data_IF_866505363522
#
_entry.id   IF_866505363522
#
_cell.length_a   1.000
_cell.length_b   1.000
_cell.length_c   1.000
_cell.angle_alpha   90.00
_cell.angle_beta   90.00
_cell.angle_gamma   90.00
#
_symmetry.space_group_name_H-M   'P 1'
#
loop_
_entity.id
_entity.type
_entity.pdbx_description
1 polymer ?
#
# COMPACT_ATOMS: atom_id res chain seq x y z
N UNK A 1 -19.37 13.26 13.91
CA UNK A 1 -18.91 12.22 13.04
C UNK A 1 -18.79 13.50 11.71
N UNK A 2 -17.04 13.17 11.58
CA UNK A 2 -16.11 14.34 11.11
C UNK A 2 -16.35 13.29 9.61
N UNK A 3 -16.96 13.51 8.63
CA UNK A 3 -16.43 13.43 7.32
C UNK A 3 -15.20 13.73 6.50
N UNK A 4 -14.46 12.78 6.68
CA UNK A 4 -12.85 13.64 5.92
C UNK A 4 -13.26 13.68 4.42
N UNK A 5 -12.09 15.22 4.16
CA UNK A 5 -12.61 15.58 2.98
C UNK A 5 -11.84 14.37 1.78
N UNK A 6 -12.08 14.16 1.04
CA UNK A 6 -12.16 13.16 -0.15
C UNK A 6 -10.69 13.54 -0.83
N UNK A 7 -10.05 14.57 -0.57
CA UNK A 7 -9.01 15.22 -1.25
C UNK A 7 -7.67 15.20 -0.25
N UNK A 8 -7.36 14.69 -0.55
CA UNK A 8 -5.58 14.87 0.52
C UNK A 8 -5.31 16.58 0.94
N UNK A 9 -5.07 16.88 2.05
CA UNK A 9 -4.93 18.05 2.61
C UNK A 9 -3.64 18.15 3.27
N UNK A 10 -3.12 19.19 3.58
CA UNK A 10 -1.29 19.25 4.88
C UNK A 10 -1.94 17.96 6.03
N UNK A 11 -3.14 18.20 6.57
CA UNK A 11 -3.12 17.61 7.59
C UNK A 11 -4.25 16.06 7.38
N UNK A 12 -4.57 15.98 6.14
CA UNK A 12 -4.76 14.19 6.03
C UNK A 12 -5.21 13.54 4.80
N UNK A 13 -4.67 12.30 4.85
CA UNK A 13 -4.43 11.37 2.96
C UNK A 13 -5.68 11.57 2.25
N UNK A 14 -5.94 11.70 0.93
CA UNK A 14 -6.76 10.93 0.59
C UNK A 14 -7.53 9.71 1.23
N UNK A 15 -8.56 9.59 1.20
CA UNK A 15 -9.01 8.11 1.60
C UNK A 15 -10.01 7.81 0.12
N UNK A 16 -9.82 8.33 -0.64
CA UNK A 16 -10.66 7.89 -1.87
C UNK A 16 -10.50 6.12 -2.76
N UNK A 17 -8.95 5.80 -2.20
CA UNK A 17 -8.12 4.26 -2.57
C UNK A 17 -8.66 3.46 -1.31
N UNK A 18 -9.36 3.56 -0.03
CA UNK A 18 -9.75 3.21 0.68
C UNK A 18 -11.46 2.35 0.26
N UNK A 19 -11.03 1.07 0.09
CA UNK A 19 -12.73 0.29 0.36
C UNK A 19 -12.91 -0.70 0.90
N UNK A 20 -14.24 -1.03 0.91
CA UNK A 20 -14.53 -2.15 1.82
C UNK A 20 -13.92 -3.28 1.03
N UNK A 21 -14.01 -4.46 1.72
CA UNK A 21 -13.51 -6.00 0.97
C UNK A 21 -14.70 -6.86 1.53
N UNK A 22 -15.69 -7.07 1.29
CA UNK A 22 -16.51 -8.13 1.53
C UNK A 22 -17.21 -8.97 1.01
N UNK A 23 -17.60 -10.19 1.85
CA UNK A 23 -17.72 -11.19 0.65
C UNK A 23 -19.10 -11.78 1.10
N UNK A 24 -19.34 -12.76 0.27
CA UNK A 24 -21.08 -13.51 0.10
C UNK A 24 -21.14 -14.11 1.27
N UNK A 25 -20.38 -14.16 2.32
CA UNK A 25 -20.85 -15.13 3.42
C UNK A 25 -20.37 -13.83 4.79
N UNK A 26 -20.48 -12.55 4.28
CA UNK A 26 -20.63 -11.64 5.53
C UNK A 26 -19.76 -11.29 6.14
N UNK A 27 -18.17 -11.93 5.49
CA UNK A 27 -16.91 -11.16 6.00
C UNK A 27 -16.48 -10.08 5.60
N UNK A 28 -16.56 -8.68 6.51
CA UNK A 28 -16.32 -7.37 5.87
C UNK A 28 -14.99 -7.30 6.75
N UNK A 29 -13.41 -6.48 5.70
CA UNK A 29 -12.11 -6.07 5.72
C UNK A 29 -12.26 -5.18 5.01
N UNK A 30 -11.21 -4.28 5.38
CA UNK A 30 -10.56 -2.87 4.51
C UNK A 30 -9.54 -3.55 3.81
N UNK A 31 -9.70 -3.07 2.49
CA UNK A 31 -8.44 -2.82 1.64
C UNK A 31 -8.17 -1.36 0.89
N UNK A 32 -6.79 -1.15 0.50
CA UNK A 32 -6.35 -0.16 -0.31
C UNK A 32 -6.07 -0.08 -1.59
N UNK A 33 -6.81 0.13 -2.38
CA UNK A 33 -6.17 0.47 -4.17
C UNK A 33 -4.80 1.05 -3.86
N UNK A 34 -3.86 0.41 -4.54
CA UNK A 34 -2.20 0.88 -4.61
C UNK A 34 -1.99 0.91 -6.20
N UNK A 35 -3.16 0.57 -6.85
CA UNK A 35 -3.02 0.81 -8.69
C UNK A 35 -4.24 0.72 -9.09
N UNK A 36 -4.47 1.10 -10.39
CA UNK A 36 -5.41 1.01 -10.91
C UNK A 36 -6.91 -0.60 -10.82
N UNK A 37 -6.11 -1.66 -10.60
CA UNK A 37 -6.82 -2.94 -10.49
C UNK A 37 -6.71 -3.89 -9.21
N UNK A 38 -5.17 -2.76 -8.12
CA UNK A 38 -4.44 -3.84 -7.27
C UNK A 38 -4.89 -3.00 -6.09
N UNK A 39 -5.14 -4.41 -4.95
CA UNK A 39 -5.40 -3.85 -3.68
C UNK A 39 -4.81 -4.55 -2.65
N UNK A 40 -4.05 -3.43 -1.94
CA UNK A 40 -3.27 -4.77 -0.75
C UNK A 40 -4.61 -4.39 0.87
N UNK A 41 -3.99 -5.73 1.25
CA UNK A 41 -5.20 -5.74 2.15
C UNK A 41 -4.33 -7.40 3.14
N UNK A 42 -5.06 -7.18 4.97
CA UNK A 42 -4.57 -8.76 5.19
C UNK A 42 -4.97 -9.88 4.76
N UNK A 43 -3.96 -10.67 5.35
CA UNK A 43 -3.81 -12.52 4.22
C UNK A 43 -5.14 -13.31 5.04
N UNK A 44 -5.15 -12.72 6.28
CA UNK A 44 -6.05 -13.61 7.08
C UNK A 44 -7.46 -13.13 7.39
N UNK A 45 -8.21 -12.42 6.23
CA UNK A 45 -9.24 -12.33 5.90
C UNK A 45 -9.57 -13.38 4.96
N UNK A 46 -8.80 -13.93 4.22
CA UNK A 46 -9.10 -14.60 3.35
C UNK A 46 -8.85 -15.99 3.68
N UNK A 47 -8.70 -16.14 4.91
CA UNK A 47 -8.84 -17.76 6.09
C UNK A 47 -9.87 -18.15 5.80
N UNK A 48 -9.75 -19.57 4.62
CA UNK A 48 -10.99 -20.35 4.94
C UNK A 48 -10.51 -21.46 6.04
N UNK A 49 -11.51 -21.49 7.30
CA UNK A 49 -11.30 -22.38 7.82
C UNK A 49 -10.15 -23.62 7.86
N UNK A 50 -9.03 -23.90 8.85
CA UNK A 50 -7.92 -24.41 8.75
C UNK A 50 -8.12 -25.70 8.16
N UNK A 51 -8.25 -26.00 6.77
CA UNK A 51 -8.22 -26.88 5.81
C UNK A 51 -8.31 -26.78 4.40
N UNK A 52 -8.36 -25.19 3.98
CA UNK A 52 -7.91 -24.88 2.80
C UNK A 52 -7.70 -23.19 3.24
N UNK A 53 -5.62 -23.11 2.88
CA UNK A 53 -5.55 -21.55 2.16
C UNK A 53 -5.67 -21.25 1.23
N UNK A 54 -6.51 -21.61 0.50
CA UNK A 54 -6.97 -21.33 -0.91
C UNK A 54 -7.69 -20.17 -1.01
N UNK A 55 -7.72 -18.81 -1.18
CA UNK A 55 -8.75 -17.76 -1.58
C UNK A 55 -9.73 -18.31 -2.37
N UNK A 56 -10.92 -17.95 -2.37
CA UNK A 56 -11.92 -18.21 -3.48
C UNK A 56 -12.10 -16.89 -4.27
N UNK A 57 -11.71 -15.83 -4.97
CA UNK A 57 -11.59 -14.62 -5.37
C UNK A 57 -13.31 -14.68 -5.75
N UNK A 58 -14.36 -15.33 -6.63
CA UNK A 58 -15.00 -15.10 -6.46
C UNK A 58 -16.39 -14.77 -5.63
N UNK A 59 -15.89 -15.14 -4.34
CA UNK A 59 -16.90 -14.67 -3.12
C UNK A 59 -16.50 -13.51 -2.53
N UNK A 60 -15.74 -12.69 -3.09
CA UNK A 60 -15.34 -10.93 -3.08
C UNK A 60 -15.72 -10.02 -3.82
N UNK A 61 -16.24 -8.94 -3.30
CA UNK A 61 -16.14 -7.74 -3.75
C UNK A 61 -15.16 -6.66 -2.98
N UNK A 62 -14.92 -5.30 -3.88
CA UNK A 62 -13.88 -4.49 -3.81
C UNK A 62 -14.65 -3.28 -3.72
N UNK A 63 -15.34 -2.60 -2.63
CA UNK A 63 -16.46 -1.57 -2.84
C UNK A 63 -15.78 -0.11 -2.49
N UNK A 64 -15.69 0.88 -3.56
CA UNK A 64 -15.30 2.15 -3.47
C UNK A 64 -16.33 3.30 -2.60
N UNK A 65 -17.25 2.80 -2.32
CA UNK A 65 -18.72 3.75 -1.99
C UNK A 65 -18.56 3.59 -0.34
N UNK A 66 -18.60 4.82 0.17
CA UNK A 66 -18.90 5.00 1.64
C UNK A 66 -20.59 5.89 1.94
N UNK A 67 -21.67 5.33 2.32
CA UNK A 67 -21.42 4.09 2.78
C UNK A 67 -21.49 2.62 1.89
N UNK A 68 -20.55 1.67 1.78
CA UNK A 68 -20.83 0.77 0.92
C UNK A 68 -22.31 -0.40 0.54
N UNK A 69 -22.92 -0.21 1.47
CA UNK A 69 -24.26 -1.14 1.26
C UNK A 69 -25.07 -0.24 0.18
N UNK A 70 -25.18 1.53 0.55
CA UNK A 70 -25.94 1.79 -0.89
C UNK A 70 -24.81 2.08 -2.20
N UNK A 71 -23.66 1.47 -2.47
CA UNK A 71 -23.08 1.36 -3.48
C UNK A 71 -23.76 1.10 -5.12
N UNK A 72 -23.54 1.86 -5.79
CA UNK A 72 -24.05 1.29 -6.88
C UNK A 72 -23.13 0.11 -7.51
N UNK A 73 -23.44 -0.39 -8.83
CA UNK A 73 -22.71 -1.69 -9.34
C UNK A 73 -21.61 -1.07 -9.95
N UNK A 74 -21.78 0.18 -10.37
CA UNK A 74 -20.03 0.66 -10.87
C UNK A 74 -19.04 0.71 -10.24
N UNK A 75 -19.04 0.84 -8.55
CA UNK A 75 -18.75 1.38 -7.01
C UNK A 75 -18.37 -0.45 -7.07
N UNK A 76 -19.12 -1.20 -7.35
CA UNK A 76 -18.12 -2.59 -6.72
C UNK A 76 -17.51 -3.29 -8.02
N UNK A 77 -16.35 -3.58 -7.42
CA UNK A 77 -15.29 -4.38 -8.02
C UNK A 77 -15.24 -5.73 -8.04
N UNK A 78 -15.32 -6.65 -8.60
CA UNK A 78 -15.51 -8.11 -8.60
C UNK A 78 -14.15 -8.43 -8.10
N UNK A 79 -13.86 -9.00 -7.38
CA UNK A 79 -12.37 -9.77 -7.13
C UNK A 79 -11.79 -10.82 -8.42
N UNK A 80 -11.07 -10.86 -8.83
CA UNK A 80 -10.34 -11.35 -10.19
C UNK A 80 -8.93 -12.80 -9.70
N UNK A 81 -8.51 -12.31 -8.45
CA UNK A 81 -7.55 -13.24 -7.87
C UNK A 81 -7.20 -12.31 -6.33
N UNK A 82 -6.58 -13.55 -5.55
CA UNK A 82 -6.13 -13.05 -4.58
C UNK A 82 -4.52 -14.11 -4.15
N UNK A 83 -3.69 -13.19 -4.02
CA UNK A 83 -2.07 -13.70 -3.85
C UNK A 83 -1.88 -13.29 -2.31
N UNK A 84 -1.81 -14.46 -1.62
CA UNK A 84 -1.16 -14.33 0.21
C UNK A 84 0.12 -14.17 0.00
N UNK A 85 0.83 -13.47 0.93
CA UNK A 85 2.03 -13.18 0.57
C UNK A 85 2.89 -14.51 0.90
N UNK A 86 3.52 -15.16 0.78
CA UNK A 86 4.48 -16.61 0.77
C UNK A 86 4.84 -16.92 1.99
N UNK A 87 5.21 -15.89 2.65
CA UNK A 87 5.46 -16.34 4.42
C UNK A 87 4.64 -16.24 4.80
N UNK A 88 3.76 -15.70 4.85
CA UNK A 88 2.19 -16.06 5.87
C UNK A 88 1.57 -18.03 5.13
N UNK A 89 1.79 -18.26 3.93
CA UNK A 89 1.13 -19.28 3.51
C UNK A 89 1.86 -20.19 4.06
N UNK A 90 3.82 -19.82 4.38
CA UNK A 90 4.66 -20.96 4.78
C UNK A 90 4.46 -21.48 6.05
N UNK A 91 3.92 -20.22 6.56
CA UNK A 91 3.66 -20.20 8.38
C UNK A 91 2.55 -21.04 8.74
N UNK A 92 1.49 -21.28 7.88
CA UNK A 92 -0.03 -21.66 7.81
C UNK A 92 0.68 -23.24 7.80
N UNK A 93 1.23 -24.06 6.90
CA UNK A 93 1.56 -25.18 6.71
C UNK A 93 2.50 -25.57 7.81
N UNK A 94 3.30 -24.88 8.83
CA UNK A 94 4.23 -24.88 9.79
C UNK A 94 3.38 -25.19 11.25
N UNK A 95 2.80 -24.43 11.26
CA UNK A 95 1.34 -24.33 12.43
C UNK A 95 -0.37 -25.00 12.48
N UNK A 96 -0.32 -25.82 11.50
CA UNK A 96 -0.96 -26.44 11.76
C UNK A 96 -2.67 -25.27 11.28
N UNK A 97 -2.15 -24.44 10.66
CA UNK A 97 -3.01 -23.17 10.30
C UNK A 97 -3.86 -21.80 11.30
N UNK A 98 -2.58 -22.47 12.06
CA UNK A 98 -3.14 -21.04 13.05
C UNK A 98 -1.70 -20.11 13.16
N UNK A 99 -1.60 -18.97 12.47
CA UNK A 99 -0.76 -18.12 11.94
C UNK A 99 -0.33 -17.30 12.89
N UNK A 100 1.04 -17.49 13.13
CA UNK A 100 2.15 -16.28 14.06
C UNK A 100 2.47 -15.54 12.84
N UNK A 101 1.90 -15.70 11.29
CA UNK A 101 2.35 -15.14 10.41
C UNK A 101 1.63 -13.72 10.38
N UNK A 102 0.93 -13.17 10.97
CA UNK A 102 0.57 -11.87 11.93
C UNK A 102 1.76 -11.20 12.51
N UNK A 103 2.30 -12.14 13.25
CA UNK A 103 3.01 -11.86 14.25
C UNK A 103 4.83 -11.44 13.50
N UNK A 104 4.83 -11.98 12.41
CA UNK A 104 5.90 -11.92 11.69
C UNK A 104 6.16 -11.06 10.45
N UNK A 105 5.04 -9.72 10.87
CA UNK A 105 4.67 -8.77 9.79
C UNK A 105 4.70 -9.50 8.26
N UNK A 106 4.27 -10.42 7.98
CA UNK A 106 3.68 -11.22 6.70
C UNK A 106 2.23 -11.60 6.45
N UNK A 107 1.22 -11.25 7.20
CA UNK A 107 -0.15 -10.90 7.18
C UNK A 107 -0.24 -9.64 5.85
N UNK A 108 0.05 -9.91 4.92
CA UNK A 108 -0.55 -9.51 3.69
C UNK A 108 -0.89 -10.28 2.50
N UNK A 109 -2.26 -9.40 1.78
CA UNK A 109 -2.33 -10.59 0.30
C UNK A 109 -2.51 -8.80 -0.65
N UNK A 110 -2.42 -9.25 -1.74
CA UNK A 110 -2.85 -8.72 -2.73
C UNK A 110 -3.85 -9.39 -3.68
N UNK A 111 -4.64 -8.36 -3.85
CA UNK A 111 -6.12 -8.45 -4.56
C UNK A 111 -6.00 -7.59 -5.88
N UNK A 112 -6.29 -8.45 -6.86
CA UNK A 112 -6.76 -7.89 -8.22
C UNK A 112 -8.24 -7.68 -8.76
N UNK A 113 -8.28 -7.24 -9.38
CA UNK A 113 -9.77 -6.84 -9.51
C UNK A 113 -10.17 -7.12 -11.08
N UNK A 114 -11.27 -7.95 -11.44
CA UNK A 114 -12.01 -7.91 -12.72
C UNK A 114 -11.65 -6.67 -13.95
N UNK A 115 -11.62 -5.43 -13.43
CA UNK A 115 -11.72 -3.93 -14.28
C UNK A 115 -10.79 -3.17 -13.06
N UNK A 116 -10.25 -2.21 -13.71
CA UNK A 116 -9.93 -0.93 -13.26
C UNK A 116 -10.85 -0.01 -12.78
N UNK A 117 -10.30 0.58 -11.61
CA UNK A 117 -10.86 1.73 -10.80
C UNK A 117 -10.71 2.79 -12.05
N UNK A 118 -11.73 3.44 -12.37
CA UNK A 118 -11.54 4.59 -13.65
C UNK A 118 -11.82 5.91 -12.39
N UNK A 119 -10.53 7.29 -12.42
CA UNK A 119 -11.26 7.88 -11.71
C UNK A 119 -10.63 8.09 -10.35
N UNK A 120 -9.80 6.54 -10.12
CA UNK A 120 -9.57 6.73 -8.93
C UNK A 120 -8.07 6.90 -8.80
N UNK A 121 -7.35 7.56 -7.43
CA UNK A 121 -6.26 7.81 -7.15
C UNK A 121 -5.58 6.48 -6.03
N UNK A 122 -4.42 5.82 -6.81
CA UNK A 122 -3.73 4.98 -5.78
C UNK A 122 -2.80 5.34 -4.92
N UNK A 123 -3.32 4.83 -3.78
CA UNK A 123 -2.20 5.21 -2.57
C UNK A 123 -1.05 4.93 -3.07
N UNK A 124 -0.21 5.74 -2.36
CA UNK A 124 1.74 5.90 -2.65
C UNK A 124 1.64 4.70 -1.75
N UNK A 125 2.69 3.75 -2.40
CA UNK A 125 3.74 2.99 -1.51
C UNK A 125 5.16 3.49 -0.60
N UNK A 126 5.49 3.63 0.18
CA UNK A 126 6.31 4.25 0.84
C UNK A 126 7.70 4.06 -0.22
N UNK A 127 8.23 5.34 -0.32
CA UNK A 127 9.80 5.54 -0.46
C UNK A 127 10.54 4.53 0.67
N UNK A 128 12.05 4.04 -0.43
CA UNK A 128 12.63 3.51 0.76
C UNK A 128 13.05 4.52 1.92
N UNK A 129 12.64 3.88 3.37
CA UNK A 129 13.00 4.72 4.36
C UNK A 129 12.66 4.52 5.87
N UNK A 130 12.77 5.26 6.71
CA UNK A 130 12.18 4.72 8.21
C UNK A 130 11.21 5.59 8.17
N UNK A 131 10.34 4.98 8.65
CA UNK A 131 9.13 5.86 9.08
C UNK A 131 9.31 6.15 10.77
N UNK A 132 9.67 8.01 10.94
CA UNK A 132 9.62 8.47 12.08
C UNK A 132 8.83 8.15 13.43
N UNK A 133 9.32 7.05 14.05
CA UNK A 133 8.60 7.02 15.82
C UNK A 133 8.51 8.35 15.67
N UNK A 134 7.66 8.60 16.77
CA UNK A 134 6.65 9.99 17.47
C UNK A 134 5.80 10.57 16.12
N UNK A 135 5.82 10.22 15.03
CA UNK A 135 5.11 10.68 13.94
C UNK A 135 3.58 10.32 13.68
N UNK A 136 2.93 11.52 13.32
CA UNK A 136 1.30 11.42 13.27
C UNK A 136 0.99 10.20 12.00
N UNK A 137 0.22 8.94 12.19
CA UNK A 137 -0.60 8.24 11.82
C UNK A 137 -1.90 7.92 11.51
N UNK A 138 -2.25 8.66 10.32
CA UNK A 138 -3.76 8.39 10.24
C UNK A 138 -4.07 7.10 9.63
N UNK A 139 -5.23 6.55 10.01
CA UNK A 139 -6.07 5.18 10.10
C UNK A 139 -7.07 5.65 9.26
N UNK A 140 -7.52 4.90 8.75
CA UNK A 140 -8.36 4.42 8.02
C UNK A 140 -9.20 3.19 7.55
N UNK A 141 -10.63 2.84 7.77
CA UNK A 141 -11.24 1.67 7.69
C UNK A 141 -12.31 1.12 7.60
N UNK A 142 -13.52 0.79 7.17
CA UNK A 142 -14.88 0.54 7.81
C UNK A 142 -15.53 -0.79 8.49
N UNK A 143 -14.41 -0.76 9.78
CA UNK A 143 -14.52 -1.32 10.86
C UNK A 143 -15.87 -0.75 11.53
N UNK A 144 -16.13 -1.68 12.91
CA UNK A 144 -17.11 -1.47 13.86
C UNK A 144 -17.01 0.10 14.54
N UNK A 145 -17.75 0.95 14.44
CA UNK A 145 -17.93 2.18 15.62
C UNK A 145 -17.72 1.36 17.23
N UNK A 146 -16.75 1.89 17.45
CA UNK A 146 -16.54 1.69 19.16
C UNK A 146 -15.91 3.17 20.39
N UNK A 147 -16.57 3.01 20.84
CA UNK A 147 -16.31 3.85 22.14
C UNK A 147 -14.82 3.28 23.39
N UNK A 148 -13.90 4.20 22.96
CA UNK A 148 -12.74 4.55 23.75
C UNK A 148 -12.92 3.62 25.40
N UNK A 149 -14.15 4.23 25.95
CA UNK A 149 -14.47 3.91 27.09
C UNK A 149 -15.48 2.42 27.73
N UNK A 150 -15.98 2.41 26.62
CA UNK A 150 -16.86 0.85 26.80
C UNK A 150 -16.51 -0.48 26.08
N UNK A 151 -15.78 -0.10 24.81
CA UNK A 151 -14.93 -1.31 24.16
C UNK A 151 -15.93 -2.32 23.47
N UNK A 152 -15.48 -3.22 22.90
CA UNK A 152 -15.47 -4.37 21.97
C UNK A 152 -17.20 -4.69 21.73
N UNK A 153 -18.01 -4.40 22.08
CA UNK A 153 -19.55 -4.28 21.14
C UNK A 153 -19.74 -3.98 19.82
N UNK A 154 -19.06 -3.18 19.22
CA UNK A 154 -19.10 -2.09 18.24
C UNK A 154 -20.50 -2.07 17.46
N UNK A 155 -20.79 -1.19 16.97
CA UNK A 155 -21.83 -0.69 15.82
C UNK A 155 -21.51 -1.09 14.60
N UNK A 156 -21.88 -1.84 14.10
CA UNK A 156 -21.26 -2.24 12.50
C UNK A 156 -21.57 -0.82 11.95
N UNK A 157 -20.26 -0.52 11.09
CA UNK A 157 -20.21 0.37 10.14
C UNK A 157 -20.17 0.44 8.83
N UNK A 158 -20.64 1.03 7.85
CA UNK A 158 -20.90 0.69 6.75
C UNK A 158 -20.11 1.73 6.16
N UNK A 159 -19.84 2.91 6.68
CA UNK A 159 -19.03 4.05 6.49
C UNK A 159 -17.51 3.99 6.42
N UNK A 160 -17.14 4.64 5.47
CA UNK A 160 -15.49 4.56 5.99
C UNK A 160 -15.08 5.78 6.64
N UNK A 161 -14.53 5.08 7.34
CA UNK A 161 -14.00 6.03 8.81
C UNK A 161 -12.41 6.53 9.21
N UNK A 162 -12.16 7.26 9.33
CA UNK A 162 -10.29 8.14 9.68
C UNK A 162 -10.59 8.23 11.22
N UNK A 163 -9.07 8.22 11.55
CA UNK A 163 -8.76 8.43 12.81
C UNK A 163 -7.13 9.05 13.10
N UNK A 164 -6.67 9.40 13.96
CA UNK A 164 -5.56 9.77 14.27
C UNK A 164 -4.89 8.58 15.32
N UNK A 165 -3.39 8.38 15.12
CA UNK A 165 -2.79 7.85 16.69
C UNK A 165 -1.61 8.41 16.01
N UNK A 166 -0.12 7.90 17.06
CA UNK A 166 1.25 8.05 16.85
C UNK A 166 1.95 6.66 16.90
N UNK A 167 2.63 6.97 15.74
CA UNK A 167 3.38 5.42 15.43
C UNK A 167 4.61 5.58 16.59
N UNK A 168 4.14 4.45 17.87
CA UNK A 168 5.52 4.07 18.60
C UNK A 168 6.14 3.60 18.68
N UNK A 169 6.07 2.53 17.48
CA UNK A 169 7.33 0.94 17.15
C UNK A 169 7.43 1.06 16.25
N UNK A 170 8.37 1.03 15.37
CA UNK A 170 8.90 -0.08 14.25
C UNK A 170 9.30 -1.25 15.58
N UNK A 171 8.49 -2.67 15.49
CA UNK A 171 9.48 -3.60 15.87
C UNK A 171 9.93 -4.42 15.25
N UNK A 172 10.58 -4.43 15.55
CA UNK A 172 12.48 -5.66 15.01
C UNK A 172 11.72 -7.00 15.14
N UNK A 173 11.94 -7.05 16.29
CA UNK A 173 11.92 -8.78 16.26
C UNK A 173 10.30 -8.73 17.56
N UNK A 174 9.19 -10.00 17.42
CA UNK A 174 8.65 -10.10 18.69
C UNK A 174 8.83 -11.10 19.27
N UNK A 175 8.17 -11.29 20.73
CA UNK A 175 8.94 -11.93 21.51
C UNK A 175 8.46 -13.42 21.14
N UNK A 176 9.41 -14.61 21.76
CA UNK A 176 9.59 -15.87 21.51
C UNK A 176 8.86 -16.36 20.06
N UNK A 177 9.40 -15.11 18.91
CA UNK A 177 9.01 -15.49 17.75
C UNK A 177 10.41 -15.72 16.96
N UNK A 178 10.47 -16.95 16.28
CA UNK A 178 12.00 -17.19 15.50
C UNK A 178 11.24 -16.19 13.90
N UNK A 179 11.99 -15.35 14.18
CA UNK A 179 11.56 -14.50 12.59
C UNK A 179 12.71 -13.77 12.06
N UNK A 180 12.54 -14.70 10.54
CA UNK A 180 13.38 -14.97 9.42
C UNK A 180 14.11 -12.89 9.28
N UNK A 181 15.32 -13.02 9.18
CA UNK A 181 15.93 -11.88 8.99
C UNK A 181 15.18 -11.56 7.85
N UNK A 182 15.02 -11.42 6.61
CA UNK A 182 14.09 -11.30 5.69
C UNK A 182 12.70 -9.87 6.33
N UNK A 183 12.21 -10.71 7.25
CA UNK A 183 11.14 -9.78 8.22
C UNK A 183 10.68 -9.02 9.09
N UNK A 184 12.41 -9.33 9.50
CA UNK A 184 12.95 -8.07 10.85
C UNK A 184 12.59 -7.07 10.24
N UNK A 185 11.88 -6.46 11.35
CA UNK A 185 11.25 -4.74 11.35
C UNK A 185 10.21 -4.79 10.23
N UNK A 186 9.24 -5.79 10.45
CA UNK A 186 8.27 -5.99 9.42
C UNK A 186 6.82 -5.79 10.44
N UNK A 187 7.04 -4.96 11.55
CA UNK A 187 5.93 -4.56 12.12
C UNK A 187 6.10 -3.47 12.27
N UNK A 188 4.52 -2.35 12.33
CA UNK A 188 4.54 -0.99 13.36
C UNK A 188 3.27 -1.03 13.97
N UNK A 189 3.95 -0.93 15.29
CA UNK A 189 2.15 -0.41 16.15
C UNK A 189 1.77 0.89 17.24
N UNK A 190 0.94 0.77 17.55
CA UNK A 190 0.37 1.97 17.97
C UNK A 190 -0.42 1.82 19.30
N UNK A 191 -0.53 2.14 19.98
CA UNK A 191 -1.13 2.13 21.56
C UNK A 191 -3.20 3.54 21.03
N UNK A 192 -3.96 3.31 21.95
CA UNK A 192 -4.88 3.96 22.03
C UNK A 192 -4.69 4.82 23.38
N UNK A 193 -4.32 6.19 23.78
CA UNK A 193 -4.16 6.71 24.16
C UNK A 193 -5.49 7.32 24.77
N UNK A 194 -5.65 7.21 25.98
CA UNK A 194 -6.72 7.93 26.58
C UNK A 194 -6.69 9.34 27.21
N UNK A 195 -7.60 10.40 27.13
CA UNK A 195 -8.03 12.07 27.73
C UNK A 195 -6.79 11.58 28.74
N UNK A 196 -7.33 10.34 29.47
CA UNK A 196 -6.85 10.59 31.31
C UNK A 196 -5.47 10.42 31.37
N UNK A 197 -4.80 10.35 30.27
CA UNK A 197 -3.09 9.76 30.09
C UNK A 197 -2.90 8.97 31.28
N UNK A 198 -3.52 7.70 30.95
CA UNK A 198 -3.89 6.69 32.24
C UNK A 198 -4.03 5.61 31.28
N UNK A 199 -4.06 5.27 29.93
CA UNK A 199 -4.11 4.07 29.09
C UNK A 199 -2.75 4.16 27.82
N UNK A 200 -1.59 4.01 28.63
CA UNK A 200 -0.40 3.85 27.62
C UNK A 200 0.09 2.67 27.92
N UNK A 201 0.13 1.95 26.94
CA UNK A 201 -0.41 0.01 27.15
C UNK A 201 1.84 0.01 26.99
N UNK A 202 1.90 0.51 25.33
CA UNK A 202 3.45 0.60 24.89
C UNK A 202 4.04 1.40 25.78
N UNK A 203 3.62 2.10 26.55
CA UNK A 203 4.75 3.14 27.60
C UNK A 203 5.28 2.54 28.80
N UNK A 204 4.67 0.95 28.77
CA UNK A 204 5.05 0.25 30.18
C UNK A 204 6.14 -0.07 30.74
N UNK A 205 7.07 -0.16 29.60
CA UNK A 205 8.56 -0.48 29.56
C UNK A 205 9.10 -2.21 29.80
N UNK A 206 8.47 -2.57 31.08
CA UNK A 206 8.97 -3.46 31.47
C UNK A 206 8.08 -4.78 30.92
N UNK A 207 6.97 -5.02 30.46
CA UNK A 207 6.13 -6.06 29.86
C UNK A 207 5.64 -6.02 28.25
N UNK A 208 5.63 -7.43 28.06
CA UNK A 208 5.37 -7.66 26.37
C UNK A 208 3.70 -7.52 26.52
N UNK A 209 3.36 -6.62 25.55
CA UNK A 209 1.99 -6.75 25.06
C UNK A 209 1.91 -6.59 23.90
N UNK A 210 0.82 -7.94 23.34
CA UNK A 210 0.64 -9.14 22.26
C UNK A 210 1.39 -8.97 21.31
N UNK A 211 2.53 -9.73 22.31
CA UNK A 211 3.85 -10.04 21.76
C UNK A 211 4.49 -9.47 21.12
N UNK A 212 4.68 -8.01 21.73
CA UNK A 212 5.50 -7.09 21.74
C UNK A 212 6.68 -7.07 22.36
N UNK A 213 7.73 -6.68 22.13
CA UNK A 213 8.77 -6.85 23.43
C UNK A 213 8.84 -5.55 24.14
N UNK A 214 8.83 -5.09 25.22
CA UNK A 214 9.07 -4.18 26.08
C UNK A 214 9.67 -2.80 25.46
N UNK A 215 8.91 -1.86 25.71
CA UNK A 215 9.17 -0.39 25.20
C UNK A 215 8.67 0.57 26.08
N UNK A 216 8.96 2.01 25.39
CA UNK A 216 8.47 3.63 25.78
C UNK A 216 7.52 3.83 24.81
N UNK A 217 6.71 3.94 24.68
CA UNK A 217 5.81 5.43 24.49
C UNK A 217 5.15 6.55 24.91
N UNK A 218 4.63 7.68 24.05
CA UNK A 218 4.03 8.74 24.57
C UNK A 218 2.50 8.38 24.88
N UNK A 219 2.22 8.84 26.11
CA UNK A 219 0.39 8.86 26.44
C UNK A 219 -0.16 10.01 26.24
N UNK A 220 0.40 11.19 25.31
CA UNK A 220 -0.21 12.05 25.21
C UNK A 220 -1.16 11.94 23.66
N UNK A 221 -2.80 11.56 23.97
CA UNK A 221 -3.35 11.40 22.50
C UNK A 221 -3.02 12.92 22.04
N UNK A 222 -3.76 12.46 20.68
CA UNK A 222 -4.09 13.33 19.33
C UNK A 222 -5.16 14.09 19.50
N UNK A 223 -5.18 14.97 18.26
CA UNK A 223 -6.46 14.58 18.26
C UNK A 223 -7.27 14.51 16.89
N UNK A 224 -8.47 13.46 17.37
CA UNK A 224 -9.12 12.64 16.52
C UNK A 224 -8.56 11.25 17.03
N UNK A 225 -7.79 11.05 18.02
CA UNK A 225 -7.12 9.70 18.77
C UNK A 225 -8.25 8.02 18.36
N UNK A 226 -7.91 8.08 17.84
CA UNK A 226 -8.45 6.75 17.36
C UNK A 226 -7.18 5.25 17.40
N UNK A 227 -8.09 3.84 17.37
CA UNK A 227 -7.83 2.47 17.49
C UNK A 227 -8.31 2.15 16.36
N UNK A 228 -8.08 0.67 16.20
CA UNK A 228 -8.69 -0.02 14.88
C UNK A 228 -9.92 -0.83 15.44
N UNK A 229 -10.42 -1.43 15.09
CA UNK A 229 -11.88 -2.46 15.14
C UNK A 229 -12.14 -3.15 14.39
N UNK A 230 -12.95 -4.35 14.62
CA UNK A 230 -13.50 -5.67 13.99
C UNK A 230 -14.06 -4.96 12.57
N UNK A 231 -13.99 -5.29 11.31
CA UNK A 231 -13.62 -4.73 9.99
C UNK A 231 -12.72 -3.69 9.26
N UNK A 232 -11.24 -3.10 10.45
CA UNK A 232 -10.43 -2.63 9.43
C UNK A 232 -9.28 -3.35 9.06
N UNK A 233 -9.43 -4.86 9.65
CA UNK A 233 -8.37 -5.54 9.39
C UNK A 233 -8.53 -5.58 8.00
N UNK A 234 -6.49 -5.30 7.16
CA UNK A 234 -6.05 -4.88 5.89
C UNK A 234 -6.11 -2.84 5.66
N UNK A 235 -7.17 -2.51 6.69
CA UNK A 235 -6.95 -0.81 6.53
C UNK A 235 -5.34 -0.54 6.53
N UNK A 236 -5.52 0.80 5.98
CA UNK A 236 -4.15 1.92 5.74
C UNK A 236 -3.55 1.88 6.85
N UNK A 237 -2.97 2.21 7.52
CA UNK A 237 -1.80 3.62 8.15
C UNK A 237 -1.04 4.30 7.29
N UNK A 238 -1.63 5.28 6.98
CA UNK A 238 -1.18 6.69 6.66
C UNK A 238 -0.11 7.61 7.24
N UNK A 239 1.59 7.71 6.90
CA UNK A 239 2.14 9.06 7.14
C UNK A 239 2.24 9.91 5.82
N UNK A 240 3.04 10.83 6.61
CA UNK A 240 3.02 11.87 5.65
C UNK A 240 4.52 11.93 5.65
N UNK A 241 4.85 11.37 4.55
CA UNK A 241 6.73 11.36 4.37
C UNK A 241 7.36 12.33 2.92
N UNK A 242 8.24 12.56 3.12
CA UNK A 242 8.81 13.77 2.41
C UNK A 242 7.70 14.82 1.38
N UNK A 243 6.33 15.45 2.37
CA UNK A 243 5.74 16.04 1.87
C UNK A 243 4.48 15.38 1.61
N UNK A 244 4.84 13.87 0.83
CA UNK A 244 3.21 13.23 0.16
C UNK A 244 2.81 12.07 1.73
N UNK A 245 1.48 11.67 1.37
CA UNK A 245 0.57 10.42 2.06
C UNK A 245 1.04 9.51 1.36
N UNK A 246 1.74 8.12 2.57
CA UNK A 246 2.07 6.90 1.69
C UNK A 246 1.26 6.20 2.49
N UNK A 247 0.89 5.20 2.00
CA UNK A 247 0.50 3.94 3.05
C UNK A 247 1.76 3.30 3.97
N UNK A 248 1.93 3.26 5.15
CA UNK A 248 2.92 2.26 5.72
C UNK A 248 2.62 0.89 6.14
N UNK A 249 0.86 0.92 6.51
CA UNK A 249 0.85 0.05 7.53
C UNK A 249 -0.79 -0.56 6.74
N UNK A 250 -0.54 -1.99 6.61
CA UNK A 250 -1.59 -2.92 6.88
C UNK A 250 -2.29 -3.17 8.34
N UNK A 251 -3.69 -2.58 8.44
CA UNK A 251 -3.79 -3.75 9.97
C UNK A 251 -3.79 -5.27 9.76
N UNK A 252 -3.22 -5.89 10.88
CA UNK A 252 -3.14 -6.97 11.05
C UNK A 252 -3.89 -7.67 12.12
N UNK A 253 -3.23 -7.09 13.51
CA UNK A 253 -3.53 -7.71 15.02
C UNK A 253 -3.83 -6.96 15.30
N UNK A 254 -4.12 -7.19 17.00
CA UNK A 254 -4.17 -5.94 17.98
C UNK A 254 -5.02 -6.83 19.28
N UNK A 255 -5.20 -5.96 20.18
CA UNK A 255 -6.07 -6.14 21.30
C UNK A 255 -7.55 -5.96 20.86
N UNK A 256 -8.75 -6.82 21.34
CA UNK A 256 -9.52 -7.34 20.91
C UNK A 256 -10.88 -6.40 20.96
N UNK A 257 -10.64 -5.46 22.02
CA UNK A 257 -11.65 -4.94 22.72
C UNK A 257 -11.87 -3.08 22.13
N UNK A 258 -10.80 -2.57 21.42
CA UNK A 258 -10.68 -1.10 21.14
C UNK A 258 -11.20 -0.21 22.30
N UNK A 259 -10.83 -0.77 23.15
CA UNK A 259 -10.89 0.64 24.52
C UNK A 259 -9.47 1.37 24.51
N UNK A 260 -10.02 2.34 25.04
CA UNK A 260 -8.38 3.05 25.65
C UNK A 260 -7.50 2.35 26.08
N UNK A 261 -6.32 1.96 25.89
CA UNK A 261 -4.66 1.12 26.07
C UNK A 261 -4.69 0.03 24.85
N UNK A 262 -5.70 -0.29 24.18
CA UNK A 262 -5.71 -1.22 23.20
C UNK A 262 -4.32 -1.03 22.26
N UNK A 263 -3.85 -2.14 21.73
CA UNK A 263 -2.48 -2.07 20.96
C UNK A 263 -3.08 -2.34 19.80
N UNK A 264 -2.83 -1.69 18.32
CA UNK A 264 -2.97 -2.00 16.94
C UNK A 264 -2.05 -2.07 16.11
N UNK A 265 -1.77 -3.34 15.45
CA UNK A 265 -0.01 -3.63 15.01
C UNK A 265 -0.42 -4.01 13.45
N UNK A 266 0.42 -3.64 12.98
CA UNK A 266 0.33 -3.16 11.29
C UNK A 266 1.70 -4.20 11.00
N UNK A 267 1.39 -4.97 9.39
CA UNK A 267 2.23 -5.54 8.88
C UNK A 267 2.76 -3.90 8.13
N UNK A 268 4.25 -3.96 8.17
CA UNK A 268 4.95 -3.00 7.29
C UNK A 268 4.75 -3.07 6.21
N UNK A 269 4.48 -2.17 5.48
CA UNK A 269 4.40 -2.06 4.08
C UNK A 269 5.71 -1.84 3.60
N UNK A 270 6.96 -0.99 3.82
CA UNK A 270 8.41 -0.90 3.56
C UNK A 270 8.32 -2.30 3.13
N UNK A 271 8.25 -3.36 4.30
CA UNK A 271 9.18 -4.64 3.64
C UNK A 271 9.53 -5.36 3.12
N UNK A 272 7.58 -4.83 2.49
CA UNK A 272 7.24 -5.65 1.13
C UNK A 272 7.06 -5.08 0.15
N UNK A 273 7.94 -3.89 0.07
CA UNK A 273 7.51 -2.92 -1.32
C UNK A 273 8.07 -3.67 -2.55
N UNK A 274 8.77 -4.22 -2.67
CA UNK A 274 8.92 -4.83 -4.11
C UNK A 274 8.56 -6.06 -4.66
N UNK A 275 7.59 -6.87 -3.17
CA UNK A 275 6.78 -7.96 -3.87
C UNK A 275 5.26 -6.89 -4.41
N UNK A 276 4.95 -6.46 -3.69
CA UNK A 276 3.34 -5.22 -3.94
C UNK A 276 4.00 -4.99 -5.14
N UNK A 277 5.04 -4.43 -5.62
CA UNK A 277 5.12 -3.74 -6.95
C UNK A 277 5.61 -4.51 -7.97
N UNK A 278 5.56 -6.01 -7.65
CA UNK A 278 6.09 -7.15 -9.02
C UNK A 278 4.12 -7.02 -9.49
N UNK A 279 3.10 -6.89 -8.48
CA UNK A 279 1.95 -6.78 -8.96
C UNK A 279 1.41 -5.76 -10.07
N UNK A 280 2.23 -4.52 -9.73
CA UNK A 280 1.32 -3.55 -9.74
C UNK A 280 2.51 -2.98 -11.27
N UNK A 281 1.14 -2.92 -12.63
CA UNK A 281 1.11 -2.58 -13.81
C UNK A 281 2.35 -1.22 -14.02
N UNK A 282 3.21 -1.16 -14.97
CA UNK A 282 4.42 -0.11 -15.24
C UNK A 282 4.18 0.84 -14.88
N UNK A 283 2.82 1.11 -15.36
CA UNK A 283 2.39 3.02 -14.95
C UNK A 283 1.06 2.84 -14.08
N UNK A 284 1.21 2.04 -12.95
CA UNK A 284 -0.16 2.00 -12.00
C UNK A 284 0.18 3.41 -10.97
N UNK A 285 1.67 3.87 -10.85
CA UNK A 285 1.43 5.34 -9.92
C UNK A 285 1.50 6.62 -10.69
N UNK A 286 0.68 6.37 -12.23
CA UNK A 286 0.33 7.75 -12.66
C UNK A 286 -0.86 8.45 -12.16
N UNK A 287 -0.23 9.80 -12.15
CA UNK A 287 -1.35 10.72 -11.95
C UNK A 287 -2.08 11.36 -13.02
N UNK A 288 -3.66 11.56 -12.81
CA UNK A 288 -3.61 12.25 -14.46
C UNK A 288 -3.58 13.73 -14.10
N UNK A 289 -3.14 14.56 -15.26
CA UNK A 289 -2.30 15.84 -14.46
C UNK A 289 -3.86 16.91 -14.47
N UNK A 290 -4.77 16.37 -15.35
CA UNK A 290 -6.20 17.60 -15.38
C UNK A 290 -6.00 18.30 -16.71
N UNK A 291 -4.99 17.79 -17.52
CA UNK A 291 -4.61 18.79 -19.11
C UNK A 291 -4.53 17.42 -20.33
N UNK A 292 -5.72 17.35 -21.55
CA UNK A 292 -6.01 16.55 -22.27
C UNK A 292 -5.38 15.45 -22.45
N UNK A 293 -5.13 14.53 -21.43
CA UNK A 293 -4.86 12.93 -21.23
C UNK A 293 -4.04 12.97 -20.22
N UNK A 294 -2.81 14.07 -20.07
CA UNK A 294 -1.50 13.31 -19.81
C UNK A 294 -1.77 12.86 -18.43
N UNK A 295 -0.18 12.09 -18.30
CA UNK A 295 -0.29 11.19 -17.38
C UNK A 295 1.03 12.03 -16.70
N UNK A 296 1.34 11.84 -15.63
CA UNK A 296 2.37 12.13 -14.88
C UNK A 296 2.84 10.52 -13.55
N UNK A 297 4.04 10.36 -14.39
CA UNK A 297 4.66 9.20 -13.36
C UNK A 297 5.58 9.81 -12.78
N UNK A 298 5.55 9.66 -11.41
CA UNK A 298 6.70 9.58 -10.33
C UNK A 298 8.19 9.68 -10.81
N UNK A 299 8.49 8.44 -11.84
CA UNK A 299 9.85 8.31 -12.12
C UNK A 299 10.31 7.99 -13.71
N UNK A 300 9.09 8.12 -14.25
CA UNK A 300 9.41 7.87 -15.91
C UNK A 300 8.99 9.22 -16.13
N UNK A 301 8.31 10.39 -15.47
CA UNK A 301 7.88 11.77 -16.15
C UNK A 301 6.31 12.25 -16.59
N UNK A 302 6.34 13.18 -17.54
CA UNK A 302 5.21 13.16 -17.78
C UNK A 302 4.74 12.33 -19.31
N UNK A 303 3.72 11.39 -19.81
CA UNK A 303 3.60 11.54 -20.80
C UNK A 303 2.08 11.31 -21.33
N UNK A 304 1.61 11.12 -22.61
CA UNK A 304 0.33 10.97 -23.30
C UNK A 304 -0.02 9.80 -23.48
N UNK A 305 -1.13 8.59 -23.32
CA UNK A 305 -1.27 7.62 -23.90
C UNK A 305 -1.71 7.65 -25.11
N UNK A 306 -2.02 6.82 -26.47
CA UNK A 306 -2.82 6.83 -27.35
C UNK A 306 -3.04 5.15 -27.93
N UNK A 307 -3.82 5.25 -28.99
CA UNK A 307 -4.43 3.78 -28.85
C UNK A 307 -3.05 3.08 -29.25
N UNK A 308 -3.11 1.72 -29.52
CA UNK A 308 -2.57 0.69 -30.08
C UNK A 308 -0.67 0.83 -29.38
N UNK A 309 -1.03 1.34 -28.20
CA UNK A 309 0.44 0.99 -27.19
C UNK A 309 1.22 2.13 -27.90
N UNK A 310 1.28 3.04 -28.19
CA UNK A 310 1.99 4.42 -28.09
C UNK A 310 1.33 5.01 -27.11
N UNK A 311 2.61 5.93 -26.76
CA UNK A 311 2.79 6.90 -25.95
C UNK A 311 3.38 8.52 -26.37
N UNK A 312 3.33 9.04 -25.89
CA UNK A 312 4.15 10.62 -26.35
C UNK A 312 4.52 10.77 -24.83
N UNK A 313 5.86 11.10 -24.56
CA UNK A 313 6.74 11.56 -23.42
C UNK A 313 6.93 12.57 -23.73
N UNK A 314 7.30 13.56 -22.59
CA UNK A 314 7.46 15.03 -22.86
C UNK A 314 9.10 15.12 -23.29
N UNK A 315 10.20 14.17 -23.05
CA UNK A 315 11.12 14.46 -23.15
C UNK A 315 11.84 13.06 -23.82
N UNK A 316 11.31 12.33 -24.38
CA UNK A 316 11.39 11.09 -25.13
C UNK A 316 11.08 11.30 -26.43
N UNK A 317 9.65 12.29 -26.71
CA UNK A 317 8.77 11.97 -28.00
C UNK A 317 8.10 10.70 -27.60
N UNK A 318 8.30 10.24 -29.10
CA UNK A 318 7.17 9.00 -29.23
C UNK A 318 7.82 7.49 -28.49
N UNK A 319 7.00 7.26 -28.19
CA UNK A 319 7.45 5.35 -27.48
C UNK A 319 6.71 4.63 -27.97
N UNK A 320 6.67 3.20 -28.56
CA UNK A 320 5.86 2.35 -28.26
C UNK A 320 6.33 1.37 -27.23
N UNK A 321 5.05 1.17 -26.63
CA UNK A 321 5.36 0.21 -25.41
C UNK A 321 4.20 -1.28 -25.66
N UNK A 322 4.90 -2.32 -26.11
CA UNK A 322 3.85 -3.59 -26.18
C UNK A 322 3.72 -3.57 -25.02
N UNK A 323 2.67 -4.67 -24.37
CA UNK A 323 2.09 -5.16 -23.36
C UNK A 323 3.24 -6.19 -23.03
N UNK A 324 3.60 -5.44 -21.76
CA UNK A 324 5.04 -6.37 -21.17
C UNK A 324 4.29 -6.80 -19.89
N UNK A 325 5.28 -7.25 -19.38
CA UNK A 325 5.03 -7.98 -17.96
C UNK A 325 5.41 -6.91 -16.88
N UNK A 326 4.76 -7.11 -15.63
CA UNK A 326 4.58 -6.10 -14.25
C UNK A 326 5.93 -5.70 -14.33
N UNK A 327 6.73 -5.97 -14.03
CA UNK A 327 8.58 -5.65 -13.16
C UNK A 327 9.27 -5.04 -14.54
N UNK A 328 8.91 -5.23 -15.64
CA UNK A 328 9.97 -4.16 -16.78
C UNK A 328 9.50 -4.42 -17.87
N UNK A 329 9.90 -3.36 -18.82
CA UNK A 329 9.34 -3.09 -20.06
C UNK A 329 10.46 -2.83 -21.19
N UNK A 330 10.08 -3.31 -22.13
CA UNK A 330 10.65 -2.96 -23.21
C UNK A 330 9.88 -2.00 -23.93
N UNK A 331 10.75 -0.59 -24.66
CA UNK A 331 10.36 0.72 -24.90
C UNK A 331 11.61 0.18 -26.62
N UNK A 332 9.97 0.75 -27.65
CA UNK A 332 11.05 0.99 -28.97
C UNK A 332 10.67 2.77 -29.27
N UNK A 333 11.62 3.08 -29.83
CA UNK A 333 12.04 4.54 -29.73
C UNK A 333 12.51 4.76 -31.23
N UNK A 334 12.06 5.62 -32.24
CA UNK A 334 12.27 5.67 -33.79
C UNK A 334 13.81 5.69 -33.76
N UNK A 335 14.84 6.09 -33.20
CA UNK A 335 16.01 6.51 -33.37
C UNK A 335 17.05 6.08 -32.56
N UNK A 336 16.61 5.16 -31.71
CA UNK A 336 17.20 4.46 -30.56
C UNK A 336 17.34 2.93 -30.66
N UNK A 337 15.89 2.37 -31.32
CA UNK A 337 15.66 1.13 -31.05
C UNK A 337 14.68 0.80 -29.98
N UNK A 338 15.06 -0.32 -29.78
CA UNK A 338 14.59 -1.42 -28.44
C UNK A 338 15.57 -1.03 -27.39
N UNK A 339 15.12 -0.61 -26.53
CA UNK A 339 15.39 -0.03 -25.11
C UNK A 339 14.58 -1.01 -23.56
N UNK A 340 15.49 -1.19 -22.48
CA UNK A 340 14.73 -1.58 -21.70
C UNK A 340 15.14 -0.92 -20.41
N UNK A 341 13.98 -0.33 -19.72
CA UNK A 341 14.31 0.05 -18.30
C UNK A 341 13.63 -0.75 -17.05
N UNK A 342 13.30 -0.24 -15.73
CA UNK A 342 12.07 -0.34 -14.81
C UNK A 342 12.51 0.64 -13.90
N UNK A 343 11.72 0.55 -12.99
CA UNK A 343 11.20 2.20 -12.38
C UNK A 343 12.59 2.20 -11.02
N UNK A 344 13.44 0.93 -10.97
CA UNK A 344 14.23 0.71 -9.50
C UNK A 344 15.73 1.47 -10.59
N UNK A 345 15.51 0.97 -12.28
CA UNK A 345 17.26 1.85 -12.71
C UNK A 345 16.86 2.65 -13.21
N UNK A 346 15.86 3.47 -13.72
CA UNK A 346 15.80 4.58 -14.70
C UNK A 346 16.03 5.75 -13.86
N UNK A 347 16.88 6.88 -14.36
CA UNK A 347 16.51 7.18 -16.07
C UNK A 347 18.44 5.72 -16.66
N UNK A 348 18.78 4.80 -15.68
CA UNK A 348 19.47 4.26 -16.98
C UNK A 348 19.18 2.95 -17.68
N UNK A 349 18.76 3.11 -18.89
CA UNK A 349 18.03 2.28 -20.05
C UNK A 349 19.40 1.22 -20.93
N UNK A 350 18.63 0.06 -20.87
CA UNK A 350 19.76 -0.90 -21.40
C UNK A 350 19.16 -1.31 -23.05
N UNK A 351 20.05 -0.41 -24.40
CA UNK A 351 19.81 -0.36 -25.51
C UNK A 351 20.07 -1.71 -26.46
N UNK A 352 19.00 -2.10 -26.72
CA UNK A 352 19.36 -3.45 -27.63
C UNK A 352 20.59 -3.78 -28.34
N UNK A 353 20.05 -2.73 -29.36
CA UNK A 353 21.11 -2.63 -31.07
C UNK A 353 22.37 -1.87 -30.32
N UNK A 354 22.50 -1.34 -29.20
CA UNK A 354 23.82 -0.88 -28.72
C UNK A 354 24.58 -1.96 -27.99
N UNK A 355 23.93 -2.85 -27.11
CA UNK A 355 24.03 -3.53 -26.71
C UNK A 355 25.27 -3.34 -25.15
N UNK A 356 24.55 -2.09 -24.78
CA UNK A 356 25.24 -1.49 -23.44
C UNK A 356 24.15 -0.25 -22.76
N UNK A 357 24.50 -0.24 -21.72
CA UNK A 357 23.56 0.62 -21.00
C UNK A 357 24.06 1.78 -21.22
N UNK A 358 23.02 2.63 -21.56
CA UNK A 358 22.47 4.36 -21.37
C UNK A 358 22.36 4.96 -20.47
N UNK A 359 22.62 6.28 -19.32
CA UNK A 359 21.82 7.00 -18.78
C UNK A 359 21.47 8.24 -19.99
N UNK A 360 20.18 8.56 -18.99
CA UNK A 360 18.81 9.26 -20.27
C UNK A 360 19.14 10.90 -19.04
N UNK A 361 19.83 11.95 -19.57
CA UNK A 361 19.47 13.27 -19.28
C UNK A 361 18.35 13.65 -19.92
N UNK A 362 17.50 13.45 -18.75
CA UNK A 362 16.13 14.22 -18.29
C UNK A 362 16.06 15.93 -19.33
N UNK A 363 17.06 16.53 -18.40
CA UNK A 363 17.32 17.69 -17.90
C UNK A 363 17.57 18.96 -19.49
N UNK A 364 19.00 18.23 -20.36
CA UNK A 364 18.78 18.35 -21.68
C UNK A 364 18.20 17.72 -22.89
N UNK A 365 17.56 16.97 -22.77
CA UNK A 365 16.20 16.31 -23.44
C UNK A 365 15.12 16.60 -23.62
N UNK A 366 14.50 16.73 -24.98
CA UNK A 366 13.16 17.53 -25.45
C UNK A 366 12.45 16.33 -26.01
N UNK A 367 11.72 16.02 -26.82
CA UNK A 367 10.63 15.53 -27.66
C UNK A 367 11.52 14.94 -29.09
N UNK A 368 11.72 16.14 -29.69
CA UNK A 368 12.71 16.04 -30.40
C UNK A 368 14.32 15.85 -30.93
N UNK A 369 14.78 16.00 -29.33
CA UNK A 369 16.09 15.75 -29.39
C UNK A 369 16.12 14.89 -27.74
N UNK A 370 16.93 13.51 -27.73
CA UNK A 370 17.15 12.57 -27.09
C UNK A 370 18.54 13.05 -26.35
N UNK A 371 19.21 13.32 -25.48
CA UNK A 371 20.24 12.94 -24.98
C UNK A 371 20.74 11.87 -23.72
N UNK A 372 21.64 11.24 -23.85
CA UNK A 372 22.54 10.08 -23.25
C UNK A 372 23.58 9.81 -23.11
N UNK A 373 24.16 9.41 -22.25
CA UNK A 373 25.52 8.55 -22.03
C UNK A 373 25.65 7.46 -22.47
N UNK A 374 26.51 7.66 -23.28
CA UNK A 374 26.45 5.67 -23.62
C UNK A 374 28.37 5.31 -23.26
N UNK A 375 27.70 4.22 -22.10
CA UNK A 375 28.62 3.70 -21.73
C UNK A 375 29.54 2.72 -22.29
N UNK A 376 28.97 2.06 -23.72
CA UNK A 376 29.83 1.35 -24.61
C UNK A 376 30.62 2.19 -25.32
N UNK A 377 30.34 3.52 -25.51
CA UNK A 377 31.42 4.60 -26.05
C UNK A 377 32.34 5.46 -25.02
N UNK A 378 31.76 5.37 -23.75
CA UNK A 378 32.16 6.66 -23.15
C UNK A 378 32.08 8.26 -23.32
N UNK A 379 30.77 7.87 -23.80
CA UNK A 379 30.60 9.17 -24.53
C UNK A 379 29.00 9.56 -24.55
N UNK A 380 28.48 11.41 -25.06
CA UNK A 380 27.70 11.75 -25.00
C UNK A 380 27.11 11.26 -26.52
N UNK A 381 26.07 10.83 -26.20
CA UNK A 381 25.13 11.13 -27.66
C UNK A 381 23.84 11.35 -27.58
N UNK A 382 23.42 11.79 -28.72
CA UNK A 382 22.23 12.80 -29.60
C UNK A 382 21.51 11.69 -30.13
N UNK A 383 19.95 11.65 -29.73
CA UNK A 383 19.19 11.12 -30.35
C UNK A 383 18.34 11.80 -30.73
N UNK A 384 17.98 11.95 -31.89
CA UNK A 384 17.31 13.12 -32.86
C UNK A 384 16.00 12.71 -32.40
#
# INVERSE_FOLDING_TARGET
MNSYPYESSDQFPDFSPVGALFSNKGVLGTGTLIAPSIVVTAAHLFRNTFSSPTPQPANWQFILHSPFDEASESQKYQVSQVVLHPGWVARLSQLGGIGDGDMLGVDLAVVSLEREVLGGYPAKLPAEGVEPIGAKVILGGFGNLVNGTTGSQGVPNQRRVGGANILDRVVVQVEDANVPSEYLGGLLAIDFDSPQLNANRLGTGETAVDYLPPGTSDATPVDLEASTAVGDSGGPAFMKIADAWRIVGAVSYGSSDSTYGDVTVYTRIANHKSWLESFMPVWSQTRKTGHGGWLESHWFGFFLPRPSNWNYHSSHGWLYLPESGQESFWVWQSNLGWWWTNFSVYPFVYSSERACWLYFDQLQSTPQKTVFFDYGKDDWVLVP
#
